data_IF_023847405267
#
_entry.id   IF_023847405267
#
_cell.length_a   1.000
_cell.length_b   1.000
_cell.length_c   1.000
_cell.angle_alpha   90.00
_cell.angle_beta   90.00
_cell.angle_gamma   90.00
#
_symmetry.space_group_name_H-M   'P 1'
#
loop_
_entity.id
_entity.type
_entity.pdbx_description
1 polymer ?
#
# COMPACT_ATOMS: atom_id res chain seq x y z
N UNK A 1 25.36 46.37 -40.77
CA UNK A 1 25.96 45.65 -39.15
C UNK A 1 24.77 44.49 -39.23
N UNK A 2 25.37 42.59 -39.27
CA UNK A 2 24.78 41.76 -39.02
C UNK A 2 25.06 41.21 -37.71
N UNK A 3 23.78 40.70 -37.09
CA UNK A 3 24.61 40.13 -35.73
C UNK A 3 24.64 38.28 -35.84
N UNK A 4 25.40 37.77 -35.30
CA UNK A 4 25.72 36.85 -35.76
C UNK A 4 25.07 36.15 -34.43
N UNK A 5 24.00 34.65 -34.29
CA UNK A 5 24.28 34.13 -33.03
C UNK A 5 25.10 33.57 -32.47
N UNK A 6 25.22 33.37 -31.39
CA UNK A 6 26.26 32.55 -30.68
C UNK A 6 25.78 31.45 -30.14
N UNK A 7 26.89 30.47 -30.93
CA UNK A 7 26.55 28.94 -30.20
C UNK A 7 26.61 28.47 -29.00
N UNK A 8 25.56 27.60 -28.31
CA UNK A 8 26.28 27.27 -26.91
C UNK A 8 26.98 26.08 -27.00
N UNK A 9 28.38 25.69 -26.18
CA UNK A 9 29.31 24.68 -26.29
C UNK A 9 28.74 23.74 -25.42
N UNK A 10 28.81 22.66 -25.71
CA UNK A 10 29.01 21.16 -25.34
C UNK A 10 29.55 21.06 -24.22
N UNK A 11 28.79 20.62 -22.56
CA UNK A 11 29.21 20.65 -21.29
C UNK A 11 29.87 18.79 -21.57
N UNK A 12 31.17 18.79 -21.43
CA UNK A 12 31.90 17.31 -20.97
C UNK A 12 31.52 16.71 -20.13
N UNK A 13 30.71 15.58 -19.91
CA UNK A 13 30.69 15.07 -18.40
C UNK A 13 31.82 14.26 -18.47
N UNK A 14 32.54 14.39 -17.42
CA UNK A 14 33.61 13.68 -16.90
C UNK A 14 32.75 12.28 -16.19
N UNK A 15 33.55 10.95 -16.87
CA UNK A 15 33.45 10.06 -16.57
C UNK A 15 34.41 9.42 -14.70
N UNK A 16 33.79 9.88 -13.96
CA UNK A 16 34.35 9.37 -12.55
C UNK A 16 34.45 7.73 -12.73
N UNK A 17 35.66 7.01 -13.22
CA UNK A 17 36.07 5.96 -12.96
C UNK A 17 36.77 5.64 -11.26
N UNK A 18 36.03 4.85 -10.50
CA UNK A 18 37.15 4.24 -9.37
C UNK A 18 35.92 3.14 -9.31
N UNK A 19 35.75 2.14 -9.17
CA UNK A 19 36.93 1.21 -8.90
C UNK A 19 36.70 0.32 -7.70
N UNK A 20 36.30 -1.02 -7.35
CA UNK A 20 35.53 -2.28 -6.38
C UNK A 20 36.40 -2.19 -5.47
N UNK A 21 36.59 -1.52 -4.48
CA UNK A 21 37.96 -1.97 -2.64
C UNK A 21 37.50 -3.44 -2.93
N UNK A 22 38.17 -4.62 -2.79
CA UNK A 22 38.17 -5.90 -2.31
C UNK A 22 38.82 -5.38 -0.72
N UNK A 23 37.62 -6.09 -0.08
CA UNK A 23 37.68 -6.09 1.61
C UNK A 23 37.49 -7.69 1.39
N UNK A 24 38.70 -8.49 1.72
CA UNK A 24 38.66 -10.09 1.67
C UNK A 24 39.36 -10.09 3.41
N UNK A 25 38.44 -11.07 4.04
CA UNK A 25 39.34 -11.91 5.12
C UNK A 25 39.31 -11.08 6.58
N UNK A 26 37.89 -12.37 6.95
CA UNK A 26 38.17 -12.26 8.34
C UNK A 26 36.95 -13.49 8.12
N UNK A 27 37.60 -14.87 7.98
CA UNK A 27 37.49 -15.95 8.13
C UNK A 27 37.15 -16.26 10.29
N UNK A 28 35.99 -17.22 10.45
CA UNK A 28 36.12 -17.97 11.86
C UNK A 28 34.94 -17.41 12.77
N UNK A 29 33.63 -17.49 12.50
CA UNK A 29 33.00 -18.40 13.55
C UNK A 29 31.66 -18.99 12.98
N UNK A 30 32.07 -20.60 12.61
CA UNK A 30 30.79 -21.25 11.89
C UNK A 30 29.82 -21.36 12.90
N UNK A 31 28.62 -21.33 13.12
CA UNK A 31 27.57 -21.62 13.72
C UNK A 31 26.89 -21.43 12.63
N UNK A 32 26.67 -22.88 12.18
CA UNK A 32 25.88 -23.78 10.88
C UNK A 32 24.84 -23.39 11.59
N UNK A 33 23.90 -22.65 11.03
CA UNK A 33 22.72 -22.80 11.71
C UNK A 33 21.74 -23.74 10.54
N UNK A 34 21.63 -24.66 10.85
CA UNK A 34 20.58 -25.65 9.93
C UNK A 34 19.50 -24.60 9.07
N UNK A 35 18.73 -24.89 8.04
CA UNK A 35 18.46 -24.33 7.40
C UNK A 35 17.00 -25.20 8.37
N UNK A 36 15.85 -24.73 8.41
CA UNK A 36 14.51 -25.01 9.02
C UNK A 36 14.42 -26.39 7.30
N UNK A 37 13.95 -27.60 7.48
CA UNK A 37 13.33 -28.79 6.56
C UNK A 37 12.04 -28.00 6.31
N UNK A 38 12.10 -27.32 4.73
CA UNK A 38 11.61 -26.82 3.38
C UNK A 38 10.19 -28.05 3.35
N UNK A 39 9.51 -27.89 4.10
CA UNK A 39 8.00 -28.35 4.48
C UNK A 39 7.61 -29.02 3.31
N UNK A 40 7.27 -30.75 3.22
CA UNK A 40 6.87 -31.07 2.55
C UNK A 40 5.15 -30.93 1.93
N UNK A 41 5.16 -30.70 0.49
CA UNK A 41 3.77 -29.90 0.24
C UNK A 41 2.56 -30.99 0.51
N UNK A 42 2.23 -30.69 1.83
CA UNK A 42 0.89 -31.32 2.61
C UNK A 42 -0.16 -31.51 1.21
N UNK A 43 -0.11 -33.31 0.84
CA UNK A 43 -0.87 -33.56 0.07
C UNK A 43 -2.37 -33.40 0.10
N UNK A 44 -2.85 -33.04 1.30
CA UNK A 44 -3.87 -32.24 1.97
C UNK A 44 -4.09 -31.02 0.70
N UNK A 45 -3.06 -30.15 0.11
CA UNK A 45 -3.31 -28.92 -0.43
C UNK A 45 -3.82 -29.76 -2.02
N UNK A 46 -3.21 -30.82 -2.68
CA UNK A 46 -3.45 -31.15 -3.85
C UNK A 46 -4.32 -31.52 -4.06
N UNK A 47 -5.33 -32.50 -3.15
CA UNK A 47 -6.81 -32.89 -3.07
C UNK A 47 -7.49 -31.59 -3.21
N UNK A 48 -7.68 -30.66 -2.68
CA UNK A 48 -8.21 -29.36 -2.37
C UNK A 48 -7.99 -28.50 -3.61
N UNK A 49 -7.17 -28.48 -4.52
CA UNK A 49 -7.18 -27.73 -5.54
C UNK A 49 -7.15 -28.84 -7.04
N UNK A 50 -7.31 -29.82 -7.01
CA UNK A 50 -7.87 -30.88 -7.98
C UNK A 50 -9.55 -30.63 -7.32
N UNK A 51 -9.90 -30.71 -6.09
CA UNK A 51 -11.86 -31.00 -6.26
C UNK A 51 -12.06 -29.05 -6.82
N UNK A 52 -11.37 -28.69 -6.38
CA UNK A 52 -11.63 -26.78 -7.03
C UNK A 52 -11.81 -27.08 -8.34
N UNK A 53 -10.64 -27.42 -9.29
CA UNK A 53 -11.08 -27.55 -10.52
C UNK A 53 -12.31 -28.28 -11.28
N UNK A 54 -12.12 -29.07 -10.58
CA UNK A 54 -14.26 -30.08 -10.88
C UNK A 54 -15.16 -29.66 -10.74
N UNK A 55 -15.05 -29.21 -9.79
CA UNK A 55 -16.58 -28.05 -8.96
C UNK A 55 -16.43 -26.92 -10.70
N UNK A 56 -15.76 -26.44 -10.53
CA UNK A 56 -15.38 -25.16 -11.76
C UNK A 56 -15.70 -25.59 -12.85
N UNK A 57 -15.08 -26.75 -13.47
CA UNK A 57 -15.65 -27.10 -14.77
C UNK A 57 -17.10 -27.81 -15.04
N UNK A 58 -17.52 -28.12 -13.89
CA UNK A 58 -19.02 -29.17 -13.68
C UNK A 58 -20.07 -27.65 -13.50
N UNK A 59 -19.57 -26.78 -12.93
CA UNK A 59 -20.61 -25.53 -13.23
C UNK A 59 -20.17 -24.52 -14.12
N UNK A 60 -19.10 -24.48 -14.77
CA UNK A 60 -19.49 -23.85 -16.25
C UNK A 60 -19.82 -24.82 -17.20
N UNK A 61 -19.86 -25.92 -17.69
CA UNK A 61 -20.56 -27.02 -18.04
C UNK A 61 -22.14 -26.78 -17.67
N UNK A 62 -22.49 -26.98 -16.44
CA UNK A 62 -24.26 -26.32 -16.18
C UNK A 62 -24.68 -25.18 -16.72
N UNK A 63 -23.85 -23.86 -16.52
CA UNK A 63 -23.88 -22.67 -16.84
C UNK A 63 -24.51 -22.42 -18.38
N UNK A 64 -23.42 -23.62 -19.27
CA UNK A 64 -23.57 -23.60 -20.57
C UNK A 64 -24.91 -24.04 -21.04
N UNK A 65 -25.03 -25.58 -20.29
CA UNK A 65 -26.29 -26.30 -20.33
C UNK A 65 -27.70 -25.59 -20.29
N UNK A 66 -27.46 -24.43 -19.15
CA UNK A 66 -28.85 -24.06 -18.97
C UNK A 66 -29.14 -22.83 -19.64
N UNK A 67 -28.09 -22.16 -20.69
CA UNK A 67 -28.30 -21.00 -21.49
C UNK A 67 -28.48 -21.40 -22.86
N UNK A 68 -28.18 -22.90 -22.95
CA UNK A 68 -28.85 -23.66 -24.01
C UNK A 68 -30.23 -23.48 -24.20
N UNK A 69 -30.52 -24.43 -22.83
CA UNK A 69 -31.87 -24.94 -22.90
C UNK A 69 -32.95 -23.84 -22.78
N UNK A 70 -32.31 -22.50 -22.20
CA UNK A 70 -33.07 -21.29 -22.15
C UNK A 70 -33.23 -20.97 -23.78
N UNK A 71 -31.91 -20.99 -25.09
CA UNK A 71 -32.49 -20.45 -25.99
C UNK A 71 -33.32 -21.72 -26.94
N UNK A 72 -33.88 -23.02 -26.64
CA UNK A 72 -34.23 -23.99 -27.42
C UNK A 72 -35.48 -23.87 -27.31
N UNK A 73 -36.43 -23.35 -26.12
CA UNK A 73 -37.46 -22.66 -26.03
C UNK A 73 -38.13 -21.77 -26.71
N UNK A 74 -37.13 -20.81 -27.03
CA UNK A 74 -37.23 -19.49 -28.30
C UNK A 74 -36.92 -20.24 -29.46
N UNK A 75 -36.86 -21.15 -29.89
CA UNK A 75 -37.01 -21.55 -31.44
C UNK A 75 -38.46 -22.70 -31.62
N UNK A 76 -39.36 -22.81 -30.66
CA UNK A 76 -40.67 -23.26 -30.87
C UNK A 76 -41.81 -22.41 -31.08
N UNK A 77 -41.00 -20.93 -31.65
CA UNK A 77 -41.91 -20.04 -31.37
C UNK A 77 -41.73 -19.28 -33.44
N UNK A 78 -41.63 -20.75 -34.03
CA UNK A 78 -41.45 -20.29 -35.76
C UNK A 78 -42.96 -19.83 -36.58
N UNK A 79 -43.46 -19.02 -35.67
CA UNK A 79 -44.55 -17.74 -36.07
C UNK A 79 -44.66 -17.01 -35.53
N UNK A 80 -43.20 -16.07 -35.41
CA UNK A 80 -43.70 -14.64 -34.36
C UNK A 80 -44.26 -14.09 -35.97
N UNK A 81 -45.32 -13.02 -35.76
CA UNK A 81 -45.50 -12.42 -36.49
C UNK A 81 -44.47 -10.75 -37.01
N UNK A 82 -44.32 -10.47 -38.46
CA UNK A 82 -43.69 -9.66 -38.97
C UNK A 82 -43.51 -8.53 -37.56
N UNK A 83 -44.39 -8.24 -37.12
CA UNK A 83 -44.33 -7.15 -36.30
C UNK A 83 -43.39 -7.07 -34.50
N UNK A 84 -43.38 -8.31 -34.75
CA UNK A 84 -42.59 -8.77 -33.29
C UNK A 84 -41.48 -8.50 -33.61
N UNK A 85 -40.34 -8.70 -35.49
CA UNK A 85 -39.24 -8.92 -35.56
C UNK A 85 -38.67 -7.24 -35.60
N UNK A 86 -39.69 -6.35 -35.75
CA UNK A 86 -39.93 -4.90 -35.67
C UNK A 86 -39.38 -4.65 -34.32
N UNK A 87 -40.05 -4.95 -33.51
CA UNK A 87 -39.55 -4.76 -32.14
C UNK A 87 -38.40 -5.39 -31.65
N UNK A 88 -37.70 -6.96 -32.18
CA UNK A 88 -36.81 -6.76 -32.04
C UNK A 88 -35.56 -5.90 -32.05
N UNK A 89 -35.82 -5.38 -33.57
CA UNK A 89 -34.70 -4.71 -34.31
C UNK A 89 -34.48 -3.42 -33.30
N UNK A 90 -35.55 -2.91 -32.69
CA UNK A 90 -35.75 -1.61 -31.78
C UNK A 90 -35.16 -1.83 -30.67
N UNK A 91 -35.52 -2.69 -30.07
CA UNK A 91 -34.64 -3.13 -28.70
C UNK A 91 -33.45 -3.24 -28.68
N UNK A 92 -33.06 -4.03 -30.09
CA UNK A 92 -31.46 -3.89 -30.19
C UNK A 92 -30.71 -3.13 -30.21
N UNK A 93 -31.16 -1.56 -30.99
CA UNK A 93 -30.85 -0.49 -31.23
C UNK A 93 -30.77 0.18 -30.03
N UNK A 94 -32.02 -0.19 -29.02
CA UNK A 94 -32.13 0.52 -27.91
C UNK A 94 -31.34 0.31 -26.99
N UNK A 95 -30.79 -1.18 -26.83
CA UNK A 95 -29.70 -1.62 -26.20
C UNK A 95 -28.08 -1.13 -26.58
N UNK A 96 -28.13 -1.13 -27.57
CA UNK A 96 -26.27 -0.23 -28.33
C UNK A 96 -26.44 0.96 -27.92
N UNK A 97 -27.23 1.94 -27.79
CA UNK A 97 -27.15 2.97 -27.59
C UNK A 97 -26.90 3.44 -25.73
N UNK A 98 -27.56 2.48 -24.98
CA UNK A 98 -27.29 2.35 -23.90
C UNK A 98 -25.74 1.81 -23.48
N UNK A 99 -25.23 0.79 -24.52
CA UNK A 99 -23.60 0.59 -24.37
C UNK A 99 -22.61 1.87 -24.30
N UNK A 100 -23.02 2.85 -25.37
CA UNK A 100 -22.54 3.74 -25.75
C UNK A 100 -22.73 5.15 -24.82
N UNK A 101 -23.77 4.75 -23.97
CA UNK A 101 -24.14 5.70 -22.61
C UNK A 101 -23.13 5.38 -21.67
N UNK A 102 -23.31 4.16 -21.51
CA UNK A 102 -22.00 3.31 -20.21
C UNK A 102 -20.44 3.64 -20.75
N UNK A 103 -19.97 3.99 -21.85
CA UNK A 103 -18.54 4.27 -22.35
C UNK A 103 -18.92 6.09 -21.85
N UNK A 104 -18.96 6.99 -22.73
CA UNK A 104 -19.09 8.29 -22.11
C UNK A 104 -18.94 8.20 -20.69
N UNK A 105 -20.24 7.57 -20.20
CA UNK A 105 -19.95 8.24 -18.15
C UNK A 105 -18.62 7.18 -17.59
N UNK A 106 -17.75 6.06 -18.54
CA UNK A 106 -16.92 5.76 -18.25
C UNK A 106 -15.67 6.54 -18.26
N UNK A 107 -15.87 7.38 -19.42
CA UNK A 107 -14.74 8.53 -19.77
C UNK A 107 -14.71 9.67 -18.89
N UNK A 108 -16.01 10.07 -18.92
CA UNK A 108 -16.57 10.85 -17.85
C UNK A 108 -15.56 10.28 -16.37
N UNK A 109 -15.59 9.40 -15.98
CA UNK A 109 -15.52 8.94 -14.65
C UNK A 109 -13.83 8.85 -14.69
N UNK A 110 -12.93 8.46 -15.48
CA UNK A 110 -11.61 8.03 -16.01
C UNK A 110 -11.57 9.83 -15.90
N UNK A 111 -11.61 10.62 -16.78
CA UNK A 111 -11.29 12.43 -16.76
C UNK A 111 -11.43 12.51 -15.45
N UNK A 112 -12.38 12.58 -14.63
CA UNK A 112 -12.52 12.82 -13.14
C UNK A 112 -11.37 12.51 -12.21
N UNK A 113 -10.74 10.78 -12.24
CA UNK A 113 -10.05 10.27 -11.42
C UNK A 113 -8.61 10.83 -12.21
N UNK A 114 -8.05 11.22 -13.37
CA UNK A 114 -7.16 11.96 -13.95
C UNK A 114 -6.93 13.24 -13.05
N UNK A 115 -8.15 14.08 -13.00
CA UNK A 115 -8.14 15.29 -12.75
C UNK A 115 -7.73 15.40 -10.22
N UNK A 116 -8.39 14.30 -10.08
CA UNK A 116 -7.94 13.98 -8.62
C UNK A 116 -6.65 13.20 -8.27
N UNK A 117 -6.28 12.41 -9.48
CA UNK A 117 -4.64 12.57 -9.11
C UNK A 117 -3.85 13.55 -9.26
N UNK A 118 -3.94 14.23 -10.54
CA UNK A 118 -3.26 15.81 -10.47
C UNK A 118 -3.02 16.50 -9.36
N UNK A 119 -3.96 17.00 -8.70
CA UNK A 119 -4.66 17.94 -7.18
C UNK A 119 -3.85 16.79 -6.86
N UNK A 120 -3.76 15.64 -6.44
CA UNK A 120 -2.92 14.46 -5.03
C UNK A 120 -1.44 15.16 -5.12
N UNK A 121 -0.84 14.76 -7.06
CA UNK A 121 0.04 14.97 -7.02
C UNK A 121 0.85 16.36 -6.34
N UNK A 122 -0.03 17.20 -6.62
CA UNK A 122 0.89 18.52 -6.42
C UNK A 122 0.72 18.88 -4.95
N UNK A 123 -0.31 18.54 -4.42
CA UNK A 123 -0.31 18.34 -3.02
C UNK A 123 0.88 17.51 -2.26
N UNK A 124 1.14 16.44 -2.62
CA UNK A 124 2.17 15.82 -2.31
C UNK A 124 3.49 16.38 -2.32
N UNK A 125 4.15 16.72 -3.76
CA UNK A 125 4.88 17.89 -4.40
C UNK A 125 4.97 18.90 -2.82
N UNK A 126 4.04 19.78 -2.90
CA UNK A 126 4.20 20.88 -1.88
C UNK A 126 4.24 20.33 -0.55
N UNK A 127 4.52 19.23 0.12
CA UNK A 127 4.40 18.67 1.34
C UNK A 127 5.97 17.87 1.58
N UNK A 128 6.13 17.53 -0.15
CA UNK A 128 7.74 17.35 0.25
C UNK A 128 8.99 18.30 0.12
N UNK A 129 8.33 19.78 -0.76
CA UNK A 129 8.98 20.62 -0.34
C UNK A 129 9.43 21.40 0.78
N UNK A 130 8.05 21.40 1.73
CA UNK A 130 8.02 21.58 2.93
C UNK A 130 8.91 20.87 4.17
N UNK A 131 8.87 19.46 3.72
CA UNK A 131 9.92 18.58 4.29
C UNK A 131 11.27 18.94 4.24
N UNK A 132 11.80 19.14 2.85
CA UNK A 132 13.24 19.37 2.75
C UNK A 132 13.28 20.76 3.39
N UNK A 133 12.76 21.71 3.38
CA UNK A 133 13.15 22.66 3.98
C UNK A 133 12.85 22.88 5.20
N UNK A 134 12.23 21.60 6.05
CA UNK A 134 12.73 21.47 7.33
C UNK A 134 13.79 20.77 7.61
N UNK A 135 14.13 19.18 7.13
CA UNK A 135 15.21 19.04 6.93
C UNK A 135 16.49 19.99 7.01
N UNK A 136 16.63 20.72 6.11
CA UNK A 136 17.71 21.62 5.84
C UNK A 136 17.67 22.57 6.84
N UNK A 137 16.71 23.14 7.96
CA UNK A 137 16.55 24.28 8.70
C UNK A 137 17.05 23.48 10.03
N UNK A 138 17.09 22.05 10.06
CA UNK A 138 17.21 21.26 11.30
C UNK A 138 18.93 20.77 11.10
N UNK A 139 19.19 20.74 9.74
CA UNK A 139 21.15 20.32 9.25
C UNK A 139 21.68 21.75 9.95
N UNK A 140 20.80 22.77 9.47
CA UNK A 140 21.80 24.85 9.56
C UNK A 140 21.83 24.54 11.28
N UNK A 141 21.12 23.99 11.95
CA UNK A 141 20.74 23.94 13.55
C UNK A 141 21.95 23.16 14.21
N UNK A 142 22.01 21.93 13.62
CA UNK A 142 23.03 21.11 14.03
C UNK A 142 24.32 21.56 13.92
N UNK A 143 24.45 21.89 12.50
CA UNK A 143 25.76 22.53 12.15
C UNK A 143 26.59 23.65 12.69
N UNK A 144 25.17 24.53 13.21
CA UNK A 144 25.42 26.00 13.97
C UNK A 144 25.77 25.31 15.76
N UNK A 145 25.31 24.01 16.17
CA UNK A 145 25.27 23.48 17.48
C UNK A 145 26.35 22.88 17.78
N UNK A 146 27.30 22.68 16.82
CA UNK A 146 28.76 22.20 16.72
C UNK A 146 29.60 23.10 16.68
N UNK A 147 30.71 23.29 18.10
CA UNK A 147 31.31 22.18 18.48
C UNK A 147 30.73 22.68 20.08
N UNK A 148 30.21 21.55 20.70
CA UNK A 148 30.09 21.77 22.38
C UNK A 148 31.05 20.54 22.55
N UNK A 149 32.03 21.27 23.48
CA UNK A 149 33.14 20.38 24.34
C UNK A 149 32.93 18.90 24.43
N UNK A 150 33.90 18.10 24.13
CA UNK A 150 33.08 16.65 24.86
C UNK A 150 32.96 16.50 26.83
N UNK A 151 31.41 16.36 27.14
CA UNK A 151 31.03 16.17 28.33
C UNK A 151 32.17 15.50 29.06
N UNK A 152 32.59 16.04 30.35
CA UNK A 152 33.72 15.79 31.13
C UNK A 152 33.10 13.83 31.76
N UNK A 153 34.01 13.53 31.43
CA UNK A 153 33.65 11.56 32.04
C UNK A 153 33.05 11.54 33.11
N UNK A 154 31.69 10.44 33.06
CA UNK A 154 30.78 10.61 34.37
C UNK A 154 31.20 9.72 35.22
N UNK A 155 31.31 9.77 36.19
CA UNK A 155 31.83 9.51 37.58
C UNK A 155 30.28 8.35 37.92
N UNK A 156 30.94 7.50 38.36
CA UNK A 156 29.92 5.99 39.02
C UNK A 156 28.78 6.77 39.98
N UNK A 157 27.86 6.96 39.42
CA UNK A 157 26.46 7.28 40.50
C UNK A 157 25.93 5.90 40.24
N UNK A 158 25.77 5.20 41.63
CA UNK A 158 24.91 4.60 42.29
C UNK A 158 23.90 5.28 42.46
N UNK A 159 23.03 5.57 41.29
CA UNK A 159 21.60 5.84 41.74
C UNK A 159 20.31 4.97 41.70
N UNK A 160 19.53 4.36 42.31
CA UNK A 160 18.57 3.95 42.42
C UNK A 160 17.36 5.28 41.52
N UNK A 161 17.14 4.48 40.36
CA UNK A 161 16.26 5.58 39.67
C UNK A 161 14.96 6.13 40.15
N UNK A 162 14.79 7.05 40.86
CA UNK A 162 14.04 7.59 41.57
C UNK A 162 12.59 7.79 40.35
N UNK A 163 11.27 7.19 41.00
CA UNK A 163 10.23 6.54 40.01
C UNK A 163 10.12 7.83 39.22
N UNK A 164 10.22 8.30 37.31
CA UNK A 164 10.19 8.88 36.79
C UNK A 164 8.45 9.58 36.78
N UNK A 165 8.32 10.76 36.85
CA UNK A 165 6.91 11.19 36.80
C UNK A 165 6.48 10.32 35.71
N UNK A 166 4.90 9.52 36.03
CA UNK A 166 4.08 8.66 34.79
C UNK A 166 3.43 9.94 34.37
N UNK A 167 3.47 9.48 33.04
CA UNK A 167 2.51 10.73 32.43
C UNK A 167 0.64 10.53 32.66
N UNK A 168 0.49 11.27 32.77
CA UNK A 168 -1.01 11.00 33.22
C UNK A 168 -1.53 10.38 32.20
N UNK A 169 -1.06 10.59 30.91
CA UNK A 169 -1.60 9.35 29.61
C UNK A 169 -2.07 8.34 30.13
N UNK A 170 -0.58 7.77 30.47
CA UNK A 170 -0.43 6.36 30.71
C UNK A 170 -1.00 5.70 31.91
N UNK A 171 -1.47 6.63 33.01
CA UNK A 171 -2.23 6.36 34.09
C UNK A 171 -3.76 6.49 34.07
N UNK A 172 -4.11 7.57 32.69
CA UNK A 172 -5.76 6.62 32.39
C UNK A 172 -5.87 5.53 31.10
N UNK A 173 -4.89 5.14 30.45
CA UNK A 173 -4.86 4.18 29.65
C UNK A 173 -4.93 3.12 30.56
N UNK A 174 -4.41 2.74 31.45
CA UNK A 174 -4.24 1.53 32.18
C UNK A 174 -5.63 1.37 33.34
N UNK A 175 -5.90 2.58 33.69
CA UNK A 175 -7.30 2.89 34.51
C UNK A 175 -8.32 2.15 33.69
N UNK A 176 -8.39 2.24 31.96
CA UNK A 176 -9.35 1.78 31.12
C UNK A 176 -9.02 0.64 30.78
N UNK A 177 -7.85 -0.22 30.62
CA UNK A 177 -8.04 -1.21 30.57
C UNK A 177 -8.07 -2.59 31.89
N UNK A 178 -7.82 -1.76 32.86
CA UNK A 178 -8.22 -2.32 34.18
C UNK A 178 -9.93 -2.25 34.21
N UNK A 179 -10.19 -1.95 33.22
CA UNK A 179 -11.76 -1.88 33.59
C UNK A 179 -12.44 -2.95 32.83
N UNK A 180 -11.51 -3.34 31.61
CA UNK A 180 -12.03 -4.66 30.72
C UNK A 180 -12.01 -4.47 29.07
N UNK A 181 -11.76 -2.94 28.75
CA UNK A 181 -12.29 -2.59 27.53
C UNK A 181 -11.34 -2.43 26.78
N UNK A 182 -10.95 -3.39 25.17
CA UNK A 182 -10.48 -3.15 24.26
C UNK A 182 -9.78 -2.36 24.08
N UNK A 183 -8.07 -2.54 23.20
CA UNK A 183 -7.26 -1.70 22.77
C UNK A 183 -7.72 -0.76 21.81
N UNK A 184 -8.58 -0.77 20.79
CA UNK A 184 -9.05 -0.14 19.26
C UNK A 184 -10.29 1.08 20.60
N UNK A 185 -11.52 0.11 21.76
CA UNK A 185 -12.24 1.22 22.59
C UNK A 185 -11.13 2.52 23.17
N UNK A 186 -9.93 1.90 23.77
CA UNK A 186 -9.36 3.07 24.51
C UNK A 186 -8.78 3.80 23.29
N UNK A 187 -8.27 3.73 22.90
CA UNK A 187 -7.47 4.37 21.39
C UNK A 187 -8.67 5.49 20.71
N UNK A 188 -10.16 4.97 20.89
CA UNK A 188 -11.26 6.05 20.12
C UNK A 188 -11.57 6.69 21.47
N UNK A 189 -11.42 6.39 23.01
CA UNK A 189 -12.12 6.92 24.21
C UNK A 189 -10.70 8.43 24.38
N UNK A 190 -9.46 8.06 24.22
CA UNK A 190 -8.50 8.87 24.63
C UNK A 190 -7.89 9.57 23.43
N UNK A 191 -8.64 9.59 21.83
CA UNK A 191 -7.62 10.23 20.65
C UNK A 191 -6.40 9.58 20.59
N UNK A 192 -6.36 8.68 20.60
CA UNK A 192 -4.91 8.29 20.23
C UNK A 192 -4.93 7.07 19.33
N UNK A 193 -3.78 7.05 18.47
CA UNK A 193 -3.48 5.51 17.93
C UNK A 193 -3.69 4.29 18.80
N UNK A 194 -4.62 3.34 17.86
CA UNK A 194 -4.51 1.95 18.21
C UNK A 194 -2.77 1.23 19.20
N UNK A 195 -1.55 1.30 17.92
CA UNK A 195 -0.52 0.81 18.13
C UNK A 195 0.12 1.82 19.60
N UNK A 196 -0.10 3.20 19.55
CA UNK A 196 0.27 3.56 20.82
C UNK A 196 -0.02 3.31 22.31
N UNK A 197 -1.32 2.79 22.22
CA UNK A 197 -2.11 2.24 23.16
C UNK A 197 -1.85 0.68 23.45
N UNK A 198 -1.30 -0.13 22.41
CA UNK A 198 -0.74 -1.34 22.66
C UNK A 198 0.34 -1.20 23.64
N UNK A 199 1.37 -0.42 22.89
CA UNK A 199 2.73 -0.48 23.37
C UNK A 199 3.06 -0.06 24.65
N UNK A 200 1.84 1.58 25.28
CA UNK A 200 2.03 1.70 26.63
C UNK A 200 1.53 0.51 27.51
N UNK A 201 0.48 -0.41 27.13
CA UNK A 201 -0.15 -1.95 27.81
C UNK A 201 1.06 -2.73 28.03
N UNK A 202 1.77 -2.95 26.78
CA UNK A 202 2.82 -3.75 26.35
C UNK A 202 4.13 -3.48 27.53
N UNK A 203 4.65 -2.51 27.77
CA UNK A 203 5.59 -2.30 28.59
C UNK A 203 5.08 -2.16 30.14
N UNK A 204 3.53 -2.18 30.37
CA UNK A 204 3.54 -2.78 32.11
C UNK A 204 3.48 -4.11 31.88
N UNK A 205 3.40 -5.40 31.18
CA UNK A 205 3.82 -6.56 31.29
C UNK A 205 5.41 -7.06 31.17
N UNK A 206 5.94 -6.35 30.35
CA UNK A 206 7.54 -6.40 30.72
C UNK A 206 8.01 -6.23 32.02
#
# INVERSE_FOLDING_TARGET
MQDQPSSPQPLSIDQGTTGPAQEQGRELEATQTLPPPVGSPSLLSETMASGLMVVGVLGLVFILFRNIRRQKQKESQFDVPAKERLQSIRSEAASTNDLHGMTARAQESVQTLITQLENKAVRLEALLDRAEAKISEYEARLERAEPVSPPPSPVPASENPSPLPIDPLHRRVHALADQGLDPVEIARQVDRPTGQIELILALRRA
#
